data_IF_008892808213
#
_entry.id   IF_008892808213
#
_cell.length_a   1.000
_cell.length_b   1.000
_cell.length_c   1.000
_cell.angle_alpha   90.00
_cell.angle_beta   90.00
_cell.angle_gamma   90.00
#
_symmetry.space_group_name_H-M   'P 1'
#
loop_
_entity.id
_entity.type
_entity.pdbx_description
1 polymer ?
#
# COMPACT_ATOMS: atom_id res chain seq x y z
N UNK A 1 8.35 -0.45 0.93
CA UNK A 1 7.06 -0.97 1.71
C UNK A 1 6.53 -2.40 1.37
N UNK A 2 6.03 -2.97 1.80
CA UNK A 2 5.12 -3.86 1.49
C UNK A 2 3.99 -4.03 2.55
N UNK A 3 2.82 -3.92 1.68
CA UNK A 3 1.46 -3.73 2.35
C UNK A 3 0.81 -5.22 1.85
N UNK A 4 0.26 -5.83 2.39
CA UNK A 4 -1.02 -7.31 2.26
C UNK A 4 -2.41 -6.75 2.23
N UNK A 5 -3.04 -7.73 1.63
CA UNK A 5 -4.37 -7.88 1.15
C UNK A 5 -5.19 -8.02 2.46
N UNK A 6 -6.31 -7.65 2.28
CA UNK A 6 -7.54 -8.18 3.08
C UNK A 6 -7.18 -9.59 3.83
N UNK A 7 -7.31 -10.27 5.02
CA UNK A 7 -7.40 -11.70 4.97
C UNK A 7 -5.90 -11.98 4.85
N UNK A 8 -4.74 -11.68 5.24
CA UNK A 8 -3.74 -11.66 4.97
C UNK A 8 -2.34 -11.22 5.75
N UNK A 9 -1.47 -11.23 6.21
CA UNK A 9 -0.44 -10.84 6.90
C UNK A 9 0.83 -10.45 6.55
N UNK A 10 1.75 -9.85 7.63
CA UNK A 10 2.76 -9.44 6.94
C UNK A 10 4.07 -10.07 6.31
N UNK A 11 3.52 -11.47 6.33
CA UNK A 11 4.76 -12.62 5.83
C UNK A 11 4.26 -12.88 4.47
N UNK A 12 3.15 -12.45 4.01
CA UNK A 12 2.79 -12.66 2.75
C UNK A 12 3.53 -12.49 1.45
N UNK A 13 3.70 -11.24 1.37
CA UNK A 13 4.87 -10.65 0.28
C UNK A 13 5.93 -10.87 0.31
N UNK A 14 7.03 -11.59 1.51
CA UNK A 14 8.30 -12.19 1.65
C UNK A 14 8.67 -13.25 0.39
N UNK A 15 7.97 -13.92 -0.29
CA UNK A 15 8.39 -14.34 -1.31
C UNK A 15 8.38 -13.74 -2.21
N UNK A 16 8.75 -12.31 -2.84
CA UNK A 16 9.41 -11.39 -3.36
C UNK A 16 10.71 -11.21 -3.23
N UNK A 17 11.24 -11.04 -2.26
CA UNK A 17 12.10 -10.12 -1.80
C UNK A 17 13.54 -11.17 -2.07
N UNK A 18 13.43 -12.30 -3.01
CA UNK A 18 14.32 -12.59 -3.53
C UNK A 18 14.84 -11.93 -5.21
N UNK A 19 13.56 -11.46 -5.23
CA UNK A 19 14.16 -10.01 -6.41
C UNK A 19 14.62 -9.33 -6.41
N UNK A 20 14.31 -8.69 -5.05
CA UNK A 20 14.80 -7.27 -4.94
C UNK A 20 16.27 -7.15 -4.83
N UNK A 21 16.69 -5.51 -5.02
CA UNK A 21 18.20 -5.06 -5.01
C UNK A 21 18.48 -5.76 -3.91
N UNK A 22 19.72 -5.94 -3.61
CA UNK A 22 20.67 -6.34 -2.28
C UNK A 22 20.97 -5.93 -1.11
N UNK A 23 20.65 -4.84 -1.65
CA UNK A 23 20.81 -3.53 -0.42
C UNK A 23 19.59 -2.84 -0.30
N UNK A 24 18.73 -3.38 -0.76
CA UNK A 24 16.96 -2.70 0.07
C UNK A 24 16.81 -3.24 1.23
N UNK A 25 16.41 -1.91 2.18
CA UNK A 25 15.58 -2.47 3.53
C UNK A 25 13.96 -2.72 3.16
N UNK A 26 13.63 -3.44 3.57
CA UNK A 26 12.41 -3.90 3.49
C UNK A 26 11.60 -4.71 4.37
N UNK A 27 10.54 -3.69 4.86
CA UNK A 27 9.67 -3.42 5.86
C UNK A 27 8.55 -3.72 5.13
N UNK A 28 7.91 -5.02 5.86
CA UNK A 28 6.69 -5.60 6.05
C UNK A 28 5.68 -5.20 6.95
N UNK A 29 4.26 -5.06 6.69
CA UNK A 29 3.60 -4.17 7.50
C UNK A 29 2.18 -4.90 7.96
N UNK A 30 2.24 -5.54 9.23
CA UNK A 30 0.89 -6.17 9.51
C UNK A 30 -0.34 -4.99 9.27
N UNK A 31 -1.36 -5.10 9.10
CA UNK A 31 -2.50 -4.48 9.20
C UNK A 31 -3.09 -3.99 10.53
N UNK A 32 -3.66 -3.51 11.35
CA UNK A 32 -4.74 -2.80 12.46
C UNK A 32 -4.95 -3.72 12.88
N UNK A 33 -6.19 -4.18 12.18
CA UNK A 33 -7.39 -5.27 11.98
C UNK A 33 -6.97 -5.97 12.22
N UNK A 34 -7.19 -7.14 13.33
CA UNK A 34 -7.19 -8.71 13.29
C UNK A 34 -8.63 -9.07 12.77
N UNK A 35 -8.71 -10.21 12.08
CA UNK A 35 -9.75 -11.08 11.92
C UNK A 35 -9.52 -12.09 12.25
N UNK A 36 -9.42 -13.59 11.82
CA UNK A 36 -9.40 -14.97 12.16
C UNK A 36 -8.33 -15.68 11.71
N UNK A 37 -7.62 -17.02 12.32
CA UNK A 37 -6.64 -17.22 12.00
C UNK A 37 -5.42 -16.63 11.00
N UNK A 38 -4.94 -15.73 12.38
CA UNK A 38 -3.71 -15.02 11.97
C UNK A 38 -3.67 -14.06 10.51
N UNK A 39 -4.88 -13.72 10.55
CA UNK A 39 -5.47 -12.83 9.07
C UNK A 39 -5.85 -10.83 9.99
N UNK A 40 -5.33 -10.61 8.59
CA UNK A 40 -5.58 -8.66 9.12
C UNK A 40 -5.95 -7.87 8.44
N UNK A 41 -6.55 -7.11 8.25
CA UNK A 41 -7.06 -6.15 7.02
C UNK A 41 -7.16 -4.58 7.49
N UNK A 42 -6.74 -4.00 6.69
CA UNK A 42 -5.95 -2.75 6.72
C UNK A 42 -7.67 -1.41 7.14
N UNK A 43 -8.80 -2.00 6.58
CA UNK A 43 -9.97 -1.29 6.72
C UNK A 43 -11.14 -2.31 6.27
N UNK A 44 -12.24 -2.06 6.66
CA UNK A 44 -13.77 -2.90 6.66
C UNK A 44 -14.10 -3.00 5.07
N UNK A 45 -14.67 -4.25 4.55
CA UNK A 45 -15.09 -4.32 3.30
C UNK A 45 -16.63 -4.50 4.10
N UNK A 46 -17.68 -4.20 3.89
CA UNK A 46 -18.80 -4.76 3.56
C UNK A 46 -19.58 -4.69 2.30
N UNK A 47 -19.90 -6.40 2.56
CA UNK A 47 -20.97 -7.21 1.16
C UNK A 47 -22.32 -6.96 1.68
N UNK A 48 -22.85 -6.62 0.88
CA UNK A 48 -24.76 -6.41 1.23
C UNK A 48 -24.89 -7.22 -0.64
N UNK A 49 -25.81 -8.45 -0.24
CA UNK A 49 -26.73 -9.30 -1.30
C UNK A 49 -26.02 -9.04 -2.62
N UNK A 50 -25.38 -7.98 -3.53
CA UNK A 50 -24.60 -8.09 -4.45
C UNK A 50 -23.55 -6.77 -4.59
N UNK A 51 -23.38 -6.16 -3.70
CA UNK A 51 -22.26 -4.88 -3.39
C UNK A 51 -21.50 -5.58 -2.58
N UNK A 52 -20.24 -4.87 -3.18
CA UNK A 52 -18.67 -4.66 -2.30
C UNK A 52 -18.65 -3.39 -1.69
N UNK A 53 -18.68 -2.91 -0.77
CA UNK A 53 -18.58 -1.24 -0.21
C UNK A 53 -16.94 -1.62 0.76
N UNK A 54 -16.75 -0.05 0.48
CA UNK A 54 -15.17 -0.54 1.40
C UNK A 54 -15.07 0.78 2.24
N UNK A 55 -14.81 0.93 3.52
CA UNK A 55 -14.93 1.76 4.37
C UNK A 55 -13.74 2.64 4.16
N UNK A 56 -14.21 4.03 3.23
CA UNK A 56 -13.50 4.92 2.46
C UNK A 56 -12.70 5.65 3.49
N UNK A 57 -13.50 5.90 4.66
CA UNK A 57 -13.10 7.18 5.50
C UNK A 57 -11.83 6.15 7.09
N UNK A 58 -11.98 4.87 6.72
CA UNK A 58 -11.03 4.33 7.56
C UNK A 58 -9.81 4.05 6.54
N UNK A 59 -9.92 3.03 5.39
CA UNK A 59 -9.37 3.28 4.31
C UNK A 59 -8.01 5.09 4.10
N UNK A 60 -8.76 6.03 3.97
CA UNK A 60 -8.36 7.37 4.00
C UNK A 60 -7.73 7.55 5.73
N UNK A 61 -8.12 7.46 6.42
CA UNK A 61 -6.95 7.14 7.71
C UNK A 61 -5.82 6.75 8.00
N UNK A 62 -6.00 5.54 7.17
CA UNK A 62 -5.02 3.90 7.17
C UNK A 62 -3.97 4.63 6.11
N UNK A 63 -3.99 5.12 4.94
CA UNK A 63 -3.27 6.09 3.94
C UNK A 63 -2.83 6.90 4.72
N UNK A 64 -2.79 7.75 5.62
CA UNK A 64 -2.32 8.96 6.21
C UNK A 64 -1.57 8.02 7.17
N UNK A 65 -1.65 7.19 7.85
CA UNK A 65 -0.55 6.52 8.88
C UNK A 65 0.26 5.71 7.84
N UNK A 66 -0.40 5.14 6.89
CA UNK A 66 0.96 4.81 6.36
C UNK A 66 2.00 5.75 5.94
N UNK A 67 1.63 6.44 5.72
CA UNK A 67 2.49 8.10 5.16
C UNK A 67 3.19 8.63 6.02
N UNK A 68 2.83 8.91 7.23
CA UNK A 68 3.38 9.09 8.25
C UNK A 68 4.47 8.55 9.31
N UNK A 69 3.85 7.46 8.60
CA UNK A 69 5.47 6.09 8.98
C UNK A 69 6.63 6.18 8.02
N UNK A 70 5.59 5.94 6.62
CA UNK A 70 7.05 6.16 5.67
C UNK A 70 8.27 7.81 5.62
N UNK A 71 7.35 8.81 6.25
CA UNK A 71 7.75 9.99 6.43
C UNK A 71 8.66 10.02 7.85
N UNK A 72 8.32 8.97 8.73
CA UNK A 72 9.18 8.91 10.14
C UNK A 72 10.47 8.65 9.78
N UNK A 73 10.74 7.02 9.01
CA UNK A 73 11.37 6.47 8.56
C UNK A 73 12.38 7.11 7.51
N UNK A 74 11.73 8.20 6.62
CA UNK A 74 12.80 8.93 6.11
C UNK A 74 13.26 10.13 6.69
N UNK A 75 13.57 10.00 8.12
CA UNK A 75 14.23 10.84 8.59
C UNK A 75 15.49 9.91 9.28
N UNK A 76 15.19 8.68 9.16
CA UNK A 76 16.47 7.29 9.90
C UNK A 76 17.75 8.16 8.55
N UNK A 77 18.81 8.22 8.78
CA UNK A 77 19.95 8.25 8.19
C UNK A 77 20.19 7.28 6.95
N UNK A 78 19.97 6.20 7.62
CA UNK A 78 20.22 5.44 6.73
C UNK A 78 19.41 4.49 5.50
N UNK A 79 17.99 5.09 5.76
CA UNK A 79 16.83 5.41 4.45
C UNK A 79 17.22 6.07 3.38
N UNK A 80 17.29 5.87 2.44
CA UNK A 80 17.43 6.64 1.12
C UNK A 80 15.37 6.87 1.10
N UNK A 81 15.30 8.15 1.28
CA UNK A 81 14.11 9.33 1.58
C UNK A 81 13.94 9.51 0.25
N UNK A 82 14.71 9.26 -0.93
CA UNK A 82 13.87 9.35 -2.25
C UNK A 82 14.05 8.51 -2.83
N UNK A 83 14.12 7.26 -2.25
CA UNK A 83 13.76 5.89 -3.38
C UNK A 83 12.95 4.76 -2.29
N UNK A 84 12.14 5.16 -1.79
CA UNK A 84 10.99 4.81 -1.64
C UNK A 84 9.80 4.10 -2.92
N UNK A 85 9.97 2.45 -2.86
CA UNK A 85 8.95 2.01 -3.10
C UNK A 85 7.95 0.80 -2.43
N UNK A 86 6.83 1.23 -3.02
CA UNK A 86 5.55 0.37 -2.06
C UNK A 86 4.93 -0.80 -3.26
N UNK A 87 5.05 -1.95 -2.80
CA UNK A 87 4.73 -3.05 -3.33
C UNK A 87 3.31 -3.22 -2.53
N UNK A 88 2.23 -3.61 -3.18
CA UNK A 88 0.50 -3.68 -2.48
C UNK A 88 -0.24 -4.96 -3.07
N UNK A 89 -0.68 -5.49 -2.38
CA UNK A 89 -1.78 -6.32 -3.25
C UNK A 89 -3.26 -6.72 -2.25
N UNK A 90 -3.97 -6.27 -3.54
CA UNK A 90 -5.51 -6.05 -3.37
C UNK A 90 -5.48 -4.66 -2.58
N UNK A 91 -6.36 -4.75 -1.55
CA UNK A 91 -6.29 -3.40 -1.02
C UNK A 91 -4.88 -2.94 -0.18
N UNK A 92 -4.07 -3.65 -0.06
CA UNK A 92 -2.45 -2.77 -0.45
C UNK A 92 -2.19 -2.27 -1.02
N UNK A 93 -2.93 -2.75 -2.39
CA UNK A 93 -2.14 -2.12 -3.83
C UNK A 93 -3.29 -0.67 -3.96
N UNK A 94 -4.62 -0.62 -3.78
CA UNK A 94 -5.62 0.64 -3.39
C UNK A 94 -5.43 1.05 -2.46
N UNK A 95 -4.18 1.15 -0.98
CA UNK A 95 -3.71 2.09 -0.48
C UNK A 95 -2.56 2.75 -1.02
N UNK A 96 -1.50 1.77 -1.72
CA UNK A 96 -0.14 1.79 -2.47
C UNK A 96 -0.61 3.12 -3.32
N UNK A 97 -1.62 2.71 -3.94
CA UNK A 97 -1.86 4.12 -4.64
C UNK A 97 -2.45 5.42 -4.47
N UNK A 98 -3.21 5.27 -3.25
CA UNK A 98 -4.19 6.37 -2.67
C UNK A 98 -2.74 6.90 -1.72
N UNK A 99 -1.74 6.27 -1.34
CA UNK A 99 -0.06 7.12 -0.66
C UNK A 99 0.49 7.85 -2.00
N UNK A 100 0.72 7.06 -3.19
CA UNK A 100 1.61 8.04 -4.43
C UNK A 100 0.41 9.26 -5.13
N UNK A 101 -0.57 8.95 -5.03
CA UNK A 101 -1.49 10.08 -5.61
C UNK A 101 -1.55 11.11 -4.58
N UNK A 102 -1.47 10.79 -3.14
CA UNK A 102 -1.89 12.04 -2.10
C UNK A 102 -0.51 12.60 -1.88
N UNK A 103 0.85 11.54 -1.87
CA UNK A 103 2.53 12.56 -1.44
C UNK A 103 3.08 11.86 -2.82
N UNK A 104 3.15 12.32 -3.82
CA UNK A 104 3.85 11.97 -5.11
C UNK A 104 5.10 12.36 -5.30
N UNK A 105 5.41 12.86 -4.23
CA UNK A 105 6.78 13.73 -4.24
C UNK A 105 7.95 12.51 -3.08
N UNK A 106 7.43 12.23 -2.18
CA UNK A 106 7.99 10.84 -1.41
C UNK A 106 7.80 9.76 -1.63
N UNK A 107 7.19 9.31 -3.05
CA UNK A 107 7.12 7.60 -3.34
C UNK A 107 7.66 7.71 -5.15
N UNK A 108 8.47 7.12 -4.81
CA UNK A 108 9.61 6.81 -6.24
C UNK A 108 8.68 5.78 -6.71
N UNK A 109 8.55 4.56 -6.26
CA UNK A 109 8.02 3.89 -7.54
C UNK A 109 6.50 2.94 -6.81
N UNK A 110 6.18 2.40 -7.47
CA UNK A 110 4.71 1.62 -6.92
C UNK A 110 4.79 -0.07 -7.57
N UNK A 111 4.49 -0.75 -6.97
CA UNK A 111 3.92 -1.89 -8.10
C UNK A 111 2.74 -2.70 -7.20
N UNK A 112 2.06 -2.69 -7.94
CA UNK A 112 0.20 -2.45 -7.46
C UNK A 112 -0.38 -3.76 -8.30
N UNK A 113 -0.46 -5.03 -7.02
CA UNK A 113 -0.74 -6.52 -7.46
C UNK A 113 -1.91 -6.31 -7.30
N UNK A 114 -2.83 -6.42 -8.41
CA UNK A 114 -4.49 -6.80 -8.26
C UNK A 114 -5.32 -5.65 -7.46
N UNK A 115 -5.04 -4.50 -7.59
CA UNK A 115 -5.76 -3.63 -7.14
C UNK A 115 -6.20 -2.63 -8.05
N UNK A 116 -6.89 -1.57 -7.39
CA UNK A 116 -7.98 -0.77 -8.25
C UNK A 116 -7.28 0.36 -7.68
N UNK A 117 -7.22 1.91 -8.26
CA UNK A 117 -7.46 3.09 -8.40
C UNK A 117 -8.99 3.81 -7.53
N UNK A 118 -8.64 3.74 -6.27
CA UNK A 118 -9.89 4.07 -5.96
C UNK A 118 -9.41 5.55 -5.29
N UNK A 119 -10.44 6.70 -6.12
CA UNK A 119 -10.20 8.20 -5.74
C UNK A 119 -10.98 8.77 -4.73
N UNK A 120 -11.54 8.31 -4.20
CA UNK A 120 -12.56 8.38 -2.52
C UNK A 120 -11.37 8.41 -1.70
N UNK A 121 -10.33 7.60 -1.76
CA UNK A 121 -9.63 7.79 -0.79
C UNK A 121 -7.93 8.20 -1.34
N UNK A 122 -8.07 9.06 -1.97
CA UNK A 122 -7.28 9.78 -2.60
C UNK A 122 -7.18 11.55 -2.27
N UNK A 123 -5.99 11.84 -1.72
CA UNK A 123 -6.23 13.71 -1.84
C UNK A 123 -5.18 13.95 -3.91
N UNK A 124 -6.43 14.96 -3.77
CA UNK A 124 -6.40 15.58 -5.32
C UNK A 124 -4.62 16.55 -5.35
N UNK A 125 -3.36 15.75 -5.77
CA UNK A 125 -2.07 16.77 -6.22
C UNK A 125 -1.79 16.22 -7.06
N UNK A 126 -1.11 17.17 -7.82
CA UNK A 126 -0.58 17.20 -9.06
C UNK A 126 0.41 15.79 -8.99
N UNK A 127 0.20 14.92 -9.84
CA UNK A 127 1.92 13.68 -10.49
C UNK A 127 2.70 14.56 -10.79
N UNK A 128 4.00 13.98 -9.57
CA UNK A 128 5.17 13.82 -10.25
C UNK A 128 5.46 12.95 -11.28
N UNK A 129 6.10 13.43 -12.29
CA UNK A 129 6.63 12.94 -13.78
C UNK A 129 7.52 12.16 -13.21
N UNK A 130 8.18 11.93 -12.20
CA UNK A 130 9.35 11.20 -12.10
C UNK A 130 9.24 9.80 -11.64
N UNK A 131 7.42 9.70 -11.15
CA UNK A 131 6.85 8.46 -10.51
C UNK A 131 7.12 7.37 -11.14
N UNK A 132 7.44 6.42 -10.99
CA UNK A 132 7.05 5.34 -11.88
C UNK A 132 5.55 4.10 -11.52
N UNK A 133 4.78 3.73 -11.78
CA UNK A 133 3.72 3.04 -11.62
C UNK A 133 3.64 1.79 -12.71
N UNK A 134 4.13 0.12 -12.27
CA UNK A 134 3.21 -0.48 -12.26
C UNK A 134 2.31 -0.99 -11.81
N UNK A 135 1.36 -1.60 -12.86
CA UNK A 135 0.13 -2.17 -12.19
C UNK A 135 -0.19 -3.76 -13.09
N UNK A 136 -0.02 -4.70 -12.05
CA UNK A 136 -0.34 -5.84 -12.86
C UNK A 136 -1.86 -6.32 -12.33
N UNK A 137 -2.41 -6.18 -13.19
CA UNK A 137 -3.97 -7.31 -13.05
C UNK A 137 -4.31 -8.20 -13.99
N UNK A 138 -5.13 -8.97 -13.46
CA UNK A 138 -5.53 -9.94 -14.56
C UNK A 138 -6.81 -9.81 -14.55
N UNK A 139 -7.27 -9.98 -16.20
CA UNK A 139 -8.65 -9.91 -16.48
C UNK A 139 -9.23 -11.42 -15.96
N UNK A 140 -10.39 -10.61 -15.66
CA UNK A 140 -11.81 -11.96 -15.29
C UNK A 140 -12.78 -12.36 -16.32
#
# INVERSE_FOLDING_TARGET
MLIHGYGSNERDLFSLIDYFPIDSYVISLRAPKELFNDSYAWYDIYLDSNNKFYDHDAAARVRDELFHFIDDLSISPNIDSDNITLIGFSQGAILSHAISFSYPEKIKNIIALSGVVDEKIMKKNKLDSKNKYLYITWDK
#
